data_IF_842447858691
#
_entry.id   IF_842447858691
#
_cell.length_a   1.000
_cell.length_b   1.000
_cell.length_c   1.000
_cell.angle_alpha   90.00
_cell.angle_beta   90.00
_cell.angle_gamma   90.00
#
_symmetry.space_group_name_H-M   'P 1'
#
loop_
_entity.id
_entity.type
_entity.pdbx_description
1 polymer ?
#
# COMPACT_ATOMS: atom_id res chain seq x y z
N UNK A 1 23.14 2.60 -2.39
CA UNK A 1 21.89 2.91 -1.63
C UNK A 1 20.71 1.62 -2.19
N UNK A 2 20.02 0.96 -1.41
CA UNK A 2 19.32 0.12 -1.67
C UNK A 2 17.93 0.06 -2.45
N UNK A 3 17.91 -0.21 -3.73
CA UNK A 3 16.84 0.23 -4.20
C UNK A 3 15.49 -0.81 -4.17
N UNK A 4 14.26 -0.67 -3.90
CA UNK A 4 13.21 -1.54 -3.93
C UNK A 4 12.15 -1.22 -5.00
N UNK A 5 11.34 -2.20 -4.52
CA UNK A 5 10.45 -1.63 -6.09
C UNK A 5 8.92 -0.93 -5.24
N UNK A 6 8.58 0.04 -6.26
CA UNK A 6 7.54 1.28 -5.58
C UNK A 6 6.05 1.16 -6.34
N UNK A 7 5.26 1.37 -6.15
CA UNK A 7 3.90 1.47 -6.68
C UNK A 7 3.47 2.99 -6.71
N UNK A 8 3.15 3.56 -7.61
CA UNK A 8 2.29 4.88 -7.92
C UNK A 8 0.88 4.57 -8.70
N UNK A 9 -0.31 4.63 -7.49
CA UNK A 9 -2.03 4.82 -7.78
C UNK A 9 -2.06 6.04 -9.06
N UNK A 10 -2.53 6.07 -9.56
CA UNK A 10 -2.99 7.09 -10.81
C UNK A 10 -4.68 7.12 -11.27
N UNK A 11 -5.12 8.10 -11.56
CA UNK A 11 -6.20 7.74 -12.85
C UNK A 11 -6.41 7.02 -13.96
N UNK A 12 -7.30 6.22 -14.42
CA UNK A 12 -7.42 5.91 -15.53
C UNK A 12 -7.02 6.87 -17.23
N UNK A 13 -5.98 6.68 -17.61
CA UNK A 13 -5.85 7.74 -18.96
C UNK A 13 -4.41 8.22 -18.50
N UNK A 14 -4.21 8.48 -17.26
CA UNK A 14 -2.60 9.27 -16.90
C UNK A 14 -1.56 8.15 -16.82
N UNK A 15 -1.74 7.04 -16.97
CA UNK A 15 -0.01 6.13 -16.19
C UNK A 15 0.75 6.33 -17.48
N UNK A 16 0.57 6.72 -18.93
CA UNK A 16 1.39 7.26 -19.62
C UNK A 16 2.15 8.44 -19.25
N UNK A 17 1.59 9.54 -18.98
CA UNK A 17 1.90 10.66 -18.10
C UNK A 17 2.55 10.79 -16.86
N UNK A 18 2.48 9.86 -15.91
CA UNK A 18 2.83 9.52 -14.85
C UNK A 18 3.89 8.46 -14.92
N UNK A 19 4.40 7.46 -16.20
CA UNK A 19 5.28 6.67 -16.66
C UNK A 19 6.48 7.69 -16.71
N UNK A 20 5.65 8.78 -17.38
CA UNK A 20 7.23 9.64 -17.93
C UNK A 20 7.95 10.96 -17.28
N UNK A 21 7.35 11.11 -15.92
CA UNK A 21 7.41 11.67 -15.11
C UNK A 21 7.66 11.01 -13.93
N UNK A 22 7.92 9.72 -13.85
CA UNK A 22 8.54 8.71 -12.82
C UNK A 22 10.23 8.50 -13.79
N UNK A 23 10.58 8.35 -15.17
CA UNK A 23 11.27 7.98 -15.54
C UNK A 23 12.38 9.50 -15.35
N UNK A 24 11.91 10.53 -15.92
CA UNK A 24 12.22 11.78 -15.59
C UNK A 24 12.82 11.67 -14.20
N UNK A 25 12.33 11.73 -13.31
CA UNK A 25 13.05 11.75 -11.52
C UNK A 25 14.18 10.52 -11.62
N UNK A 26 14.09 9.98 -12.55
CA UNK A 26 15.20 8.86 -12.37
C UNK A 26 15.12 7.28 -11.74
N UNK A 27 13.29 7.00 -12.17
CA UNK A 27 13.02 5.90 -11.79
C UNK A 27 13.19 4.48 -12.47
N UNK A 28 13.57 3.64 -12.11
CA UNK A 28 13.84 2.68 -13.18
C UNK A 28 12.80 1.25 -13.10
N UNK A 29 12.85 -0.08 -13.98
CA UNK A 29 11.99 -0.62 -14.69
C UNK A 29 10.55 -0.31 -14.78
N UNK A 30 10.47 1.40 -14.93
CA UNK A 30 9.22 1.94 -15.05
C UNK A 30 7.90 0.90 -16.01
N UNK A 31 6.74 0.53 -15.24
CA UNK A 31 6.32 -0.74 -15.93
C UNK A 31 4.65 0.12 -15.86
N UNK A 32 4.19 0.08 -17.30
CA UNK A 32 2.45 1.10 -16.85
C UNK A 32 1.24 -0.52 -16.69
N UNK A 33 0.44 -0.48 -15.61
CA UNK A 33 -0.77 -1.31 -15.38
C UNK A 33 -1.55 -0.39 -15.07
N UNK A 34 -2.63 -1.30 -14.84
CA UNK A 34 -4.35 -0.59 -15.35
C UNK A 34 -4.20 0.40 -13.54
N UNK A 35 -4.30 1.95 -13.69
CA UNK A 35 -4.48 2.79 -12.90
C UNK A 35 -3.42 2.38 -11.97
N UNK A 36 -1.76 2.16 -12.33
CA UNK A 36 -0.89 1.89 -11.90
C UNK A 36 0.19 2.28 -12.57
N UNK A 37 1.59 2.36 -11.86
CA UNK A 37 2.76 2.70 -12.59
C UNK A 37 3.99 2.11 -11.71
N UNK A 38 4.34 1.02 -11.85
CA UNK A 38 5.39 0.28 -10.95
C UNK A 38 6.51 0.44 -11.58
N UNK A 39 7.37 0.72 -10.44
CA UNK A 39 9.11 1.14 -10.65
C UNK A 39 10.06 0.92 -9.91
N UNK A 40 10.81 1.02 -9.80
CA UNK A 40 12.32 0.65 -8.79
C UNK A 40 12.91 1.83 -8.49
N UNK A 41 13.12 2.11 -7.06
CA UNK A 41 13.58 3.32 -7.25
C UNK A 41 14.51 3.24 -5.42
N UNK A 42 15.05 4.40 -4.94
CA UNK A 42 15.81 3.73 -2.93
C UNK A 42 14.59 5.01 -2.26
N UNK A 43 14.93 4.80 -1.65
CA UNK A 43 14.46 5.59 0.19
C UNK A 43 14.15 7.58 -0.78
N UNK A 44 15.60 7.91 -0.77
CA UNK A 44 15.28 8.88 -1.61
C UNK A 44 14.36 9.59 -2.62
N UNK A 45 14.73 8.40 -4.06
CA UNK A 45 13.30 8.51 -4.80
C UNK A 45 11.91 8.63 -4.67
N UNK A 46 11.58 7.90 -3.49
CA UNK A 46 10.50 7.38 -2.99
C UNK A 46 9.95 9.07 -2.14
N UNK A 47 11.13 9.19 -1.37
CA UNK A 47 10.55 10.88 -1.06
C UNK A 47 10.43 12.05 -1.97
N UNK A 48 11.21 12.37 -3.40
CA UNK A 48 11.23 13.25 -3.97
C UNK A 48 9.88 12.90 -5.13
N UNK A 49 9.29 11.47 -5.35
CA UNK A 49 7.79 11.02 -6.16
C UNK A 49 6.82 11.69 -5.60
N UNK A 50 7.04 11.48 -3.94
CA UNK A 50 5.88 12.17 -2.92
C UNK A 50 5.53 13.40 -2.80
N UNK A 51 7.11 14.37 -3.31
CA UNK A 51 6.36 15.59 -3.55
C UNK A 51 6.62 16.67 -4.65
N UNK A 52 6.66 15.58 -6.23
CA UNK A 52 7.21 16.24 -7.12
C UNK A 52 6.40 15.70 -8.19
N UNK A 53 5.97 14.56 -7.87
CA UNK A 53 4.65 13.89 -9.31
C UNK A 53 3.32 14.56 -9.06
N UNK A 54 3.12 14.79 -10.10
CA UNK A 54 1.70 15.50 -10.48
C UNK A 54 0.44 14.21 -10.38
N UNK A 55 0.61 13.92 -11.44
CA UNK A 55 0.03 12.81 -11.32
C UNK A 55 -0.56 11.47 -10.62
N UNK A 56 0.45 10.83 -9.88
CA UNK A 56 0.04 10.49 -8.72
C UNK A 56 -0.68 10.81 -7.61
N UNK A 57 -1.44 9.58 -7.46
CA UNK A 57 -2.34 10.08 -5.90
C UNK A 57 -1.75 9.16 -5.07
N UNK A 58 -1.08 8.37 -5.10
CA UNK A 58 -0.23 7.44 -3.84
C UNK A 58 0.83 6.78 -4.21
N UNK A 59 1.26 6.85 -3.50
CA UNK A 59 2.65 6.10 -3.71
C UNK A 59 3.14 4.68 -2.85
N UNK A 60 2.98 3.90 -3.22
CA UNK A 60 3.11 2.63 -2.33
C UNK A 60 4.07 1.98 -1.94
N UNK A 61 4.51 1.29 -1.34
CA UNK A 61 5.66 0.49 -1.18
C UNK A 61 5.21 -0.88 -1.05
N UNK A 62 5.73 -1.90 -1.68
CA UNK A 62 4.99 -3.41 -1.72
C UNK A 62 5.71 -3.68 -0.21
N UNK A 63 5.20 -4.85 1.02
CA UNK A 63 5.92 -5.48 1.48
C UNK A 63 5.46 -6.84 1.61
N UNK A 64 4.62 -7.12 0.86
CA UNK A 64 4.35 -8.62 0.93
C UNK A 64 3.64 -8.71 -0.73
N UNK A 65 3.74 -9.83 -0.61
CA UNK A 65 3.14 -10.61 -2.14
C UNK A 65 2.98 -11.93 -2.18
N UNK A 66 1.67 -12.51 -2.09
CA UNK A 66 0.92 -13.99 -1.80
C UNK A 66 0.05 -14.21 -2.90
N UNK A 67 -0.34 -15.53 -2.79
CA UNK A 67 -1.64 -16.06 -3.70
C UNK A 67 -2.85 -16.55 -2.19
N UNK A 68 -3.79 -16.06 -2.57
CA UNK A 68 -4.78 -16.44 -1.64
C UNK A 68 -6.43 -16.93 -2.41
N UNK A 69 -6.46 -17.50 -1.59
CA UNK A 69 -8.10 -17.93 -2.42
C UNK A 69 -9.13 -17.16 -1.68
N UNK A 70 -9.36 -17.38 -0.26
CA UNK A 70 -10.10 -16.98 0.07
C UNK A 70 -9.46 -15.85 1.07
N UNK A 71 -10.83 -15.07 2.29
CA UNK A 71 -10.17 -14.38 2.91
C UNK A 71 -9.39 -14.73 4.36
N UNK A 72 -10.08 -16.15 4.69
CA UNK A 72 -8.79 -16.42 5.43
C UNK A 72 -7.63 -16.99 5.22
N UNK A 73 -7.54 -17.28 4.03
CA UNK A 73 -5.76 -17.11 3.09
C UNK A 73 -5.17 -16.28 3.13
N UNK A 74 -5.84 -15.08 3.07
CA UNK A 74 -4.84 -14.21 3.50
C UNK A 74 -5.00 -13.64 4.85
N UNK A 75 -5.68 -13.72 6.01
CA UNK A 75 -5.13 -13.76 7.19
C UNK A 75 -4.27 -14.95 7.21
N UNK A 76 -4.61 -16.03 7.18
CA UNK A 76 -2.95 -16.63 7.31
C UNK A 76 -1.93 -15.79 6.64
N UNK A 77 -1.47 -15.78 5.59
CA UNK A 77 -0.19 -14.80 4.94
C UNK A 77 -0.06 -13.56 5.81
N UNK A 78 -1.07 -12.86 6.08
CA UNK A 78 -0.69 -11.81 6.79
C UNK A 78 -0.11 -11.72 8.07
N UNK A 79 -0.36 -12.59 8.87
CA UNK A 79 -0.10 -13.34 10.38
C UNK A 79 1.03 -13.72 9.88
N UNK A 80 1.88 -14.08 8.72
CA UNK A 80 3.45 -14.29 8.74
C UNK A 80 3.93 -13.38 8.63
N UNK A 81 3.52 -11.97 8.23
CA UNK A 81 4.62 -10.86 8.56
C UNK A 81 4.51 -10.46 10.08
N UNK A 82 6.14 -9.93 10.46
CA UNK A 82 6.30 -9.49 11.44
C UNK A 82 6.01 -7.92 11.68
N UNK A 83 4.82 -7.60 12.29
CA UNK A 83 4.34 -6.33 11.92
C UNK A 83 4.78 -5.65 13.13
N UNK A 84 5.35 -5.80 13.79
CA UNK A 84 6.14 -4.92 14.94
C UNK A 84 7.32 -4.24 14.08
N UNK A 85 8.10 -4.85 13.00
CA UNK A 85 8.76 -4.11 12.16
C UNK A 85 7.92 -2.98 11.34
N UNK A 86 6.88 -2.57 10.96
CA UNK A 86 6.18 -1.85 10.34
C UNK A 86 4.56 -1.06 10.99
N UNK A 87 4.49 -1.51 12.47
CA UNK A 87 4.01 -0.59 13.40
C UNK A 87 4.13 -0.57 15.10
N UNK A 88 4.79 0.70 15.40
CA UNK A 88 5.49 0.56 16.19
C UNK A 88 4.29 0.95 17.82
N UNK A 89 4.53 0.49 18.80
CA UNK A 89 3.70 0.38 19.76
C UNK A 89 2.83 1.49 20.22
N UNK A 90 1.27 1.66 20.14
CA UNK A 90 0.91 3.04 19.86
C UNK A 90 0.32 3.66 18.87
N UNK A 91 0.92 3.15 17.77
CA UNK A 91 0.72 4.17 16.58
C UNK A 91 -0.41 3.64 16.24
N UNK A 92 -1.66 3.94 15.77
CA UNK A 92 -2.49 3.55 14.89
C UNK A 92 -2.32 3.17 13.58
N UNK A 93 -3.58 2.35 12.64
CA UNK A 93 -3.51 2.07 11.84
C UNK A 93 -4.85 1.99 10.88
N UNK A 94 -4.66 2.02 9.66
CA UNK A 94 -5.69 1.55 8.81
C UNK A 94 -5.46 0.97 7.69
N UNK A 95 -6.09 -0.20 7.15
CA UNK A 95 -6.21 -0.75 5.63
C UNK A 95 -7.12 -0.49 5.16
N UNK A 96 -6.61 0.27 3.15
CA UNK A 96 -7.78 -0.04 2.33
C UNK A 96 -7.56 -1.77 1.35
N UNK A 97 -8.75 -1.85 0.56
CA UNK A 97 -8.50 -2.83 -0.34
C UNK A 97 -9.00 -2.68 -1.51
N UNK A 98 -8.11 -2.94 -2.39
CA UNK A 98 -8.63 -2.99 -4.10
C UNK A 98 -8.95 -4.38 -4.40
N UNK A 99 -10.14 -4.95 -4.71
CA UNK A 99 -9.83 -6.10 -5.13
C UNK A 99 -10.71 -6.13 -6.81
N UNK A 100 -10.37 -6.82 -7.38
CA UNK A 100 -10.65 -7.45 -8.74
C UNK A 100 -10.25 -8.98 -8.84
N UNK A 101 -11.48 -9.21 -8.38
CA UNK A 101 -11.51 -10.74 -8.43
C UNK A 101 -12.73 -11.23 -7.81
N UNK A 102 -13.24 -12.39 -8.85
CA UNK A 102 -14.68 -13.36 -8.28
C UNK A 102 -14.88 -14.08 -7.28
N UNK A 103 -13.95 -14.46 -6.67
CA UNK A 103 -13.81 -15.00 -5.27
C UNK A 103 -14.13 -14.24 -4.56
N UNK A 104 -13.17 -13.04 -4.47
CA UNK A 104 -13.24 -11.92 -3.58
C UNK A 104 -14.43 -10.75 -3.75
N UNK A 105 -15.25 -11.29 -3.58
CA UNK A 105 -16.93 -10.29 -3.78
C UNK A 105 -16.36 -8.93 -2.88
N UNK A 106 -16.41 -9.42 -1.41
CA UNK A 106 -16.76 -8.36 -0.56
C UNK A 106 -15.74 -8.09 -0.17
N UNK A 107 -14.95 -6.73 -0.87
CA UNK A 107 -13.33 -6.01 -0.25
C UNK A 107 -13.83 -5.82 1.37
N UNK A 108 -14.73 -5.28 1.93
CA UNK A 108 -14.82 -4.64 3.28
C UNK A 108 -13.99 -6.25 4.12
N UNK A 109 -14.60 -7.54 3.58
CA UNK A 109 -14.32 -8.38 4.28
C UNK A 109 -12.76 -8.19 4.11
N UNK A 110 -12.63 -8.73 3.24
CA UNK A 110 -10.88 -8.70 3.25
C UNK A 110 -10.40 -7.83 3.78
N UNK A 111 -10.76 -6.55 3.67
CA UNK A 111 -10.42 -5.29 4.70
C UNK A 111 -10.29 -6.12 6.77
N UNK A 112 -11.55 -6.49 6.67
CA UNK A 112 -11.60 -6.89 8.30
C UNK A 112 -10.20 -7.88 8.82
N UNK A 113 -10.14 -9.10 7.54
CA UNK A 113 -9.04 -10.04 7.74
C UNK A 113 -7.73 -9.65 7.98
N UNK A 114 -7.60 -8.65 7.07
CA UNK A 114 -5.92 -7.88 7.32
C UNK A 114 -6.29 -7.36 8.67
N UNK A 115 -7.19 -6.41 9.08
CA UNK A 115 -7.05 -5.77 10.19
C UNK A 115 -6.94 -7.01 11.59
N UNK A 116 -8.00 -8.25 11.39
CA UNK A 116 -7.59 -8.99 13.02
C UNK A 116 -6.32 -9.54 12.46
N UNK A 117 -6.08 -10.32 11.53
CA UNK A 117 -4.56 -10.63 11.56
C UNK A 117 -3.39 -9.73 12.26
N UNK A 118 -3.65 -8.35 11.96
CA UNK A 118 -2.69 -7.78 12.72
C UNK A 118 -2.97 -7.44 13.92
N UNK A 119 -4.18 -7.38 14.36
CA UNK A 119 -4.42 -6.89 15.77
C UNK A 119 -4.33 -8.58 16.74
N UNK A 120 -4.56 -9.60 15.78
CA UNK A 120 -4.46 -10.86 16.39
C UNK A 120 -2.88 -11.08 17.11
N UNK A 121 -2.13 -10.69 16.09
CA UNK A 121 -0.43 -10.58 15.60
C UNK A 121 0.01 -9.85 17.53
N UNK A 122 -0.39 -8.75 17.41
CA UNK A 122 -0.20 -8.00 18.27
C UNK A 122 -0.54 -8.08 20.00
N UNK A 123 -1.75 -8.66 20.00
CA UNK A 123 -2.32 -9.35 21.22
C UNK A 123 -1.93 -10.57 21.47
N UNK A 124 -0.93 -11.81 21.25
CA UNK A 124 -0.53 -12.67 21.21
C UNK A 124 1.31 -12.40 21.96
N UNK A 125 1.61 -11.04 21.01
CA UNK A 125 2.95 -11.08 21.44
C UNK A 125 2.77 -10.36 22.83
N UNK A 126 2.60 -9.17 22.64
CA UNK A 126 2.36 -8.09 23.97
C UNK A 126 0.91 -8.00 24.62
N UNK A 127 0.50 -8.71 24.51
CA UNK A 127 -1.53 -8.37 25.13
C UNK A 127 -1.87 -6.98 24.89
N UNK A 128 -1.39 -6.68 24.24
CA UNK A 128 -1.65 -5.44 23.71
C UNK A 128 -2.37 -5.38 22.07
N UNK A 129 -3.33 -4.54 22.03
CA UNK A 129 -4.12 -4.56 20.46
C UNK A 129 -3.88 -3.21 19.98
N UNK A 130 -3.02 -2.65 18.79
CA UNK A 130 -2.97 -1.29 18.22
C UNK A 130 -4.37 -1.14 17.76
N UNK A 131 -4.77 0.60 17.98
CA UNK A 131 -5.99 1.13 17.79
C UNK A 131 -5.79 1.08 16.22
N UNK A 132 -7.01 1.15 15.58
CA UNK A 132 -7.34 1.73 14.16
C UNK A 132 -8.07 3.20 14.48
N UNK A 133 -7.66 3.73 13.10
CA UNK A 133 -7.99 4.94 12.69
C UNK A 133 -8.13 4.94 11.34
N UNK A 134 -9.77 5.15 10.68
CA UNK A 134 -9.89 5.62 9.61
C UNK A 134 -9.62 6.94 9.16
N UNK A 135 -9.71 7.98 9.62
CA UNK A 135 -9.64 9.52 9.36
C UNK A 135 -7.96 9.55 9.63
N UNK A 136 -7.29 9.90 10.34
CA UNK A 136 -6.01 9.95 10.70
C UNK A 136 -4.89 8.95 10.95
N UNK A 137 -5.10 7.92 10.37
CA UNK A 137 -3.59 6.63 11.10
C UNK A 137 -2.33 7.05 10.92
N UNK A 138 -1.49 6.87 11.57
CA UNK A 138 -0.01 6.90 11.59
C UNK A 138 0.43 6.28 10.52
N UNK A 139 -0.26 5.19 10.24
CA UNK A 139 0.48 4.02 8.92
C UNK A 139 -1.02 3.70 8.10
N UNK A 140 -1.03 3.44 6.93
CA UNK A 140 -1.99 3.10 5.94
C UNK A 140 -1.28 2.43 5.62
N UNK A 141 -2.23 1.26 5.20
CA UNK A 141 -1.63 0.05 4.67
C UNK A 141 -2.89 -0.44 3.74
N UNK A 142 -2.43 -1.07 2.15
CA UNK A 142 -3.26 -1.17 0.86
C UNK A 142 -3.07 -2.56 0.08
N UNK A 143 -4.09 -3.30 0.93
CA UNK A 143 -4.16 -4.83 0.06
C UNK A 143 -4.50 -4.67 -1.36
N UNK A 144 -3.80 -5.08 -2.53
CA UNK A 144 -4.34 -5.35 -3.83
C UNK A 144 -4.69 -6.48 -4.29
N UNK A 145 -5.83 -6.85 -4.85
CA UNK A 145 -5.83 -8.95 -4.56
C UNK A 145 -6.37 -8.25 -6.77
N UNK A 146 -5.61 -9.34 -7.29
CA UNK A 146 -6.26 -9.09 -8.43
C UNK A 146 -6.06 -10.51 -8.94
N UNK A 147 -7.20 -11.23 -9.14
CA UNK A 147 -7.89 -12.94 -8.97
C UNK A 147 -7.13 -13.48 -7.45
N UNK A 148 -6.26 -14.09 -7.72
CA UNK A 148 -5.66 -14.33 -6.73
C UNK A 148 -4.24 -14.19 -6.13
N UNK A 149 -4.16 -13.50 -6.83
CA UNK A 149 -2.40 -12.61 -6.58
C UNK A 149 -2.75 -11.43 -5.81
N UNK A 150 -2.32 -11.36 -4.61
CA UNK A 150 -2.25 -10.19 -3.47
C UNK A 150 -0.77 -9.41 -3.59
N UNK A 151 -0.72 -8.70 -3.25
CA UNK A 151 0.39 -7.18 -2.65
C UNK A 151 -0.46 -6.52 -1.79
N UNK A 152 0.37 -6.50 -0.11
CA UNK A 152 0.64 -6.19 0.64
C UNK A 152 1.16 -4.37 0.51
N UNK A 153 1.15 -3.17 0.50
CA UNK A 153 1.64 -2.41 0.69
C UNK A 153 1.60 -1.53 1.57
N UNK A 154 2.65 -0.39 2.32
CA UNK A 154 2.45 0.83 2.79
C UNK A 154 2.00 1.93 2.13
N UNK A 155 1.39 2.68 2.74
CA UNK A 155 1.25 4.05 1.79
C UNK A 155 2.54 4.81 2.32
N UNK A 156 3.37 5.37 1.28
CA UNK A 156 4.11 5.83 1.36
C UNK A 156 3.97 7.41 1.56
N UNK A 157 3.06 7.87 1.14
CA UNK A 157 2.37 9.25 1.05
C UNK A 157 1.58 9.99 2.20
N UNK A 158 1.04 8.67 3.46
CA UNK A 158 0.18 9.33 4.34
C UNK A 158 -1.29 9.83 3.62
N UNK A 159 -0.99 10.83 3.26
CA UNK A 159 -1.94 11.49 2.58
C UNK A 159 -2.27 11.44 0.50
N UNK A 160 -3.31 11.37 0.60
CA UNK A 160 -3.28 11.72 -1.09
C UNK A 160 -2.67 12.38 -1.64
N UNK A 161 -2.00 12.17 -2.65
CA UNK A 161 -0.09 13.16 -2.91
C UNK A 161 -1.61 14.54 -3.74
N UNK A 162 -2.96 14.17 -4.38
CA UNK A 162 -3.61 15.06 -4.86
C UNK A 162 -4.37 16.26 -4.32
N UNK A 163 -4.40 15.68 -2.52
CA UNK A 163 -4.77 16.34 -1.55
C UNK A 163 -4.01 17.14 -1.15
N UNK A 164 -2.55 16.73 -1.08
CA UNK A 164 -0.76 17.38 -0.66
C UNK A 164 -0.74 18.66 -1.41
N UNK A 165 -0.68 18.40 -3.08
CA UNK A 165 -0.44 19.53 -3.84
C UNK A 165 -1.14 20.71 -3.55
N UNK A 166 -2.86 20.51 -3.65
CA UNK A 166 -3.34 21.27 -3.36
C UNK A 166 -3.25 22.36 -1.65
N UNK A 167 -2.09 21.80 -0.72
CA UNK A 167 -2.83 22.21 0.48
C UNK A 167 -1.07 23.10 -0.07
N UNK A 168 -0.27 22.78 -0.82
CA UNK A 168 0.85 23.35 -0.74
C UNK A 168 1.05 24.86 -1.83
N UNK A 169 -0.02 24.98 -2.12
CA UNK A 169 -0.66 26.35 -2.60
C UNK A 169 -0.79 27.61 -1.34
#
# INVERSE_FOLDING_TARGET
MEEFELIAKTFMGLEPVLAQELTQLGANNVQIGRRVVSFTGNKELMYRANFQLHTAIRILKPIAKFKARSADDVYEEIQKIDWSKHIEEGKTFSVDSVVYSEEFRNSRFVTYKVKDAIVDQFRQRTGKRPNISVSNPDIRLNIHIAEYDCTLSLDSSGESLHRRGYRQE
#
